data_IF_336614553648
#
_entry.id   IF_336614553648
#
_cell.length_a   1.000
_cell.length_b   1.000
_cell.length_c   1.000
_cell.angle_alpha   90.00
_cell.angle_beta   90.00
_cell.angle_gamma   90.00
#
_symmetry.space_group_name_H-M   'P 1'
#
loop_
_entity.id
_entity.type
_entity.pdbx_description
1 polymer ?
#
# COMPACT_ATOMS: atom_id res chain seq x y z
N UNK A 1 -11.74 27.24 6.29
CA UNK A 1 -10.83 26.62 4.93
C UNK A 1 -11.03 25.18 5.09
N UNK A 2 -11.67 24.33 4.56
CA UNK A 2 -10.79 23.05 4.72
C UNK A 2 -9.46 22.89 4.72
N UNK A 3 -9.15 22.08 5.45
CA UNK A 3 -7.36 21.24 6.20
C UNK A 3 -7.23 21.44 4.61
N UNK A 4 -6.32 21.73 3.74
CA UNK A 4 -6.01 21.13 2.60
C UNK A 4 -4.42 20.37 2.99
N UNK A 5 -4.55 18.90 2.62
CA UNK A 5 -3.63 17.89 3.37
C UNK A 5 -3.06 17.79 1.93
N UNK A 6 -1.36 17.05 2.24
CA UNK A 6 -0.54 16.69 1.54
C UNK A 6 -0.40 15.16 1.38
N UNK A 7 0.19 14.69 0.74
CA UNK A 7 0.55 13.07 0.87
C UNK A 7 1.79 12.84 0.23
N UNK A 8 2.10 11.51 0.36
CA UNK A 8 3.50 10.92 -0.17
C UNK A 8 3.29 9.63 -0.72
N UNK A 9 3.36 9.01 -1.86
CA UNK A 9 2.72 7.65 -2.50
C UNK A 9 4.05 6.81 -2.88
N UNK A 10 4.43 5.98 -2.49
CA UNK A 10 5.30 5.12 -3.19
C UNK A 10 4.97 4.37 -3.90
N UNK A 11 4.94 3.28 -5.28
CA UNK A 11 4.29 2.23 -5.83
C UNK A 11 3.19 2.70 -6.51
N UNK A 12 2.87 3.89 -6.67
CA UNK A 12 2.33 4.37 -8.04
C UNK A 12 1.38 4.41 -9.12
N UNK A 13 2.54 3.07 -9.71
CA UNK A 13 2.68 3.03 -10.95
C UNK A 13 2.10 1.10 -11.03
N UNK A 14 1.18 0.63 -9.38
CA UNK A 14 1.40 -1.12 -9.33
C UNK A 14 0.05 -0.48 -9.10
N UNK A 15 -0.79 -1.66 -9.66
CA UNK A 15 -2.30 -2.10 -9.40
C UNK A 15 -3.13 -1.18 -7.85
N UNK A 16 -2.83 -1.12 -7.01
CA UNK A 16 -3.37 -0.54 -5.70
C UNK A 16 -2.52 1.10 -5.54
N UNK A 17 -1.72 1.14 -5.98
CA UNK A 17 -1.04 2.66 -5.88
C UNK A 17 -1.71 3.37 -6.96
N UNK A 18 -1.72 3.09 -8.28
CA UNK A 18 -2.44 3.82 -9.43
C UNK A 18 -4.07 4.26 -8.81
N UNK A 19 -4.85 3.23 -8.03
CA UNK A 19 -5.62 3.27 -7.15
C UNK A 19 -5.84 4.79 -6.64
N UNK A 20 -4.79 4.85 -5.42
CA UNK A 20 -4.66 5.09 -4.42
C UNK A 20 -4.11 6.56 -5.31
N UNK A 21 -3.35 7.13 -6.63
CA UNK A 21 -2.70 8.19 -6.63
C UNK A 21 -4.22 8.89 -7.94
N UNK A 22 -5.70 7.94 -8.29
CA UNK A 22 -6.24 8.52 -8.86
C UNK A 22 -6.98 9.28 -7.80
N UNK A 23 -7.31 7.95 -6.52
CA UNK A 23 -8.55 8.66 -5.77
C UNK A 23 -8.11 9.65 -5.29
N UNK A 24 -6.85 9.71 -4.73
CA UNK A 24 -6.68 11.02 -3.72
C UNK A 24 -6.50 12.56 -5.02
N UNK A 25 -5.88 12.30 -6.61
CA UNK A 25 -6.70 13.24 -7.51
C UNK A 25 -7.79 13.84 -7.37
N UNK A 26 -8.60 13.12 -7.21
CA UNK A 26 -10.08 13.65 -7.20
C UNK A 26 -10.65 13.96 -5.81
N UNK A 27 -9.79 13.72 -4.86
CA UNK A 27 -10.42 14.56 -3.17
C UNK A 27 -10.33 15.90 -3.36
N UNK A 28 -11.04 16.56 -2.48
CA UNK A 28 -10.97 17.87 -3.10
C UNK A 28 -10.16 18.73 -1.81
N UNK A 29 -9.70 17.72 -0.69
CA UNK A 29 -9.06 17.91 0.88
C UNK A 29 -7.58 17.76 0.30
N UNK A 30 -7.21 17.33 -0.90
CA UNK A 30 -5.46 16.74 -0.77
C UNK A 30 -5.29 17.59 -2.01
N UNK A 31 -4.11 18.76 -1.60
CA UNK A 31 -3.48 19.97 -2.70
C UNK A 31 -2.25 19.36 -3.65
N UNK A 32 -1.63 18.53 -2.50
CA UNK A 32 -0.59 17.79 -3.32
C UNK A 32 -0.63 16.24 -2.96
N UNK A 33 0.32 15.44 -3.85
CA UNK A 33 0.55 14.73 -3.77
C UNK A 33 2.17 14.14 -4.35
N UNK A 34 3.16 13.81 -3.24
CA UNK A 34 4.19 13.60 -3.76
C UNK A 34 4.69 12.14 -4.07
N UNK A 35 5.03 11.89 -5.65
CA UNK A 35 5.01 10.43 -5.91
C UNK A 35 6.61 10.23 -6.15
N UNK A 36 7.08 8.69 -5.57
CA UNK A 36 8.44 8.72 -4.94
C UNK A 36 8.14 7.06 -6.40
N UNK A 37 9.09 7.44 -7.38
CA UNK A 37 9.05 6.09 -8.63
C UNK A 37 10.39 6.10 -9.22
N UNK A 38 10.46 5.17 -9.56
CA UNK A 38 11.61 4.53 -10.20
C UNK A 38 11.31 4.79 -11.85
N UNK A 39 10.34 5.04 -12.21
CA UNK A 39 10.55 5.53 -13.36
C UNK A 39 8.73 6.61 -13.99
N UNK A 40 8.79 7.45 -14.98
CA UNK A 40 8.24 8.48 -14.81
C UNK A 40 6.69 8.08 -15.04
N UNK A 41 5.74 9.07 -14.20
CA UNK A 41 4.37 8.48 -14.11
C UNK A 41 4.01 9.29 -15.11
N UNK A 42 2.82 8.93 -16.02
CA UNK A 42 2.29 8.90 -17.06
C UNK A 42 0.95 9.77 -17.11
N UNK A 43 0.18 10.17 -15.39
CA UNK A 43 -0.58 10.66 -14.89
C UNK A 43 -0.03 12.02 -14.85
N UNK A 44 -0.53 13.15 -15.59
CA UNK A 44 0.19 14.76 -15.69
C UNK A 44 -0.97 15.67 -14.65
N UNK A 45 -0.67 16.37 -13.11
CA UNK A 45 -1.55 17.04 -12.69
C UNK A 45 -0.38 18.02 -12.22
N UNK A 46 -1.58 19.35 -11.53
CA UNK A 46 -0.60 20.42 -11.15
C UNK A 46 -0.30 19.97 -9.28
N UNK A 47 -1.17 19.06 -9.11
CA UNK A 47 -1.29 18.37 -7.90
C UNK A 47 -0.20 17.54 -7.56
N UNK A 48 0.50 17.05 -8.58
CA UNK A 48 1.83 15.84 -8.28
C UNK A 48 3.12 16.58 -8.05
N UNK A 49 3.77 16.07 -7.10
CA UNK A 49 5.15 16.18 -7.13
C UNK A 49 6.09 14.86 -7.47
N UNK A 50 7.13 14.48 -8.53
CA UNK A 50 7.50 13.46 -8.72
C UNK A 50 8.86 13.42 -8.06
N UNK A 51 9.13 12.47 -7.34
CA UNK A 51 10.16 12.44 -6.85
C UNK A 51 11.17 10.70 -7.19
N UNK A 52 11.69 11.09 -8.90
CA UNK A 52 12.41 10.12 -9.23
C UNK A 52 13.62 9.71 -8.72
N UNK A 53 13.67 8.50 -8.64
CA UNK A 53 15.25 7.78 -8.10
C UNK A 53 14.91 6.49 -8.00
N UNK A 54 16.35 5.45 -8.32
CA UNK A 54 16.35 4.45 -8.62
C UNK A 54 15.68 3.49 -7.66
N UNK A 55 16.56 4.42 -6.36
CA UNK A 55 16.42 3.39 -5.25
C UNK A 55 15.02 4.22 -4.35
N UNK A 56 13.92 4.47 -5.14
CA UNK A 56 13.07 5.42 -4.11
C UNK A 56 13.17 6.26 -3.30
N UNK A 57 14.41 6.46 -2.69
CA UNK A 57 14.48 8.07 -1.95
C UNK A 57 13.80 9.33 -2.37
N UNK A 58 13.70 10.44 -1.29
CA UNK A 58 13.66 11.72 -1.70
C UNK A 58 14.99 12.19 -1.79
N UNK A 59 15.62 12.50 -2.60
CA UNK A 59 16.89 13.32 -2.74
C UNK A 59 17.56 14.59 -1.94
N UNK A 60 15.69 15.55 -2.67
CA UNK A 60 16.05 16.64 -3.09
C UNK A 60 14.55 17.29 -2.21
N UNK A 61 14.60 18.28 -1.73
CA UNK A 61 13.05 19.06 -0.92
C UNK A 61 13.22 20.27 -1.18
N UNK A 62 12.10 20.95 -2.08
CA UNK A 62 12.23 22.31 -1.89
C UNK A 62 10.88 22.97 -1.01
N UNK A 63 11.88 23.89 -0.20
CA UNK A 63 11.50 24.54 0.85
C UNK A 63 10.02 24.98 0.85
N UNK A 64 8.96 25.52 -0.32
CA UNK A 64 7.94 25.72 -0.27
C UNK A 64 6.83 24.50 -0.72
N UNK A 65 7.36 23.04 -0.79
CA UNK A 65 6.82 22.01 -0.94
C UNK A 65 5.48 21.74 0.47
N UNK A 66 5.11 21.74 0.60
CA UNK A 66 4.10 21.32 1.93
C UNK A 66 4.62 19.54 2.26
N UNK A 67 4.52 19.58 3.74
CA UNK A 67 5.42 18.65 4.40
C UNK A 67 3.85 17.50 4.49
N UNK A 68 3.98 16.17 3.61
CA UNK A 68 2.78 14.99 4.05
C UNK A 68 2.61 14.73 4.99
N UNK A 69 1.55 14.65 5.55
CA UNK A 69 1.04 14.40 6.93
C UNK A 69 0.80 12.65 6.83
N UNK A 70 0.56 12.57 5.41
CA UNK A 70 0.09 10.98 5.66
C UNK A 70 1.28 10.40 3.80
N UNK A 71 1.48 8.99 4.08
CA UNK A 71 2.35 8.28 3.79
C UNK A 71 1.40 6.87 2.83
N UNK A 72 1.59 6.30 1.58
CA UNK A 72 1.22 5.26 1.23
C UNK A 72 2.20 4.33 0.60
N UNK A 73 2.26 3.18 0.95
CA UNK A 73 2.96 2.16 0.19
C UNK A 73 2.20 0.89 -0.20
N UNK A 74 2.48 1.36 -1.74
CA UNK A 74 1.84 -0.30 -2.32
C UNK A 74 2.94 -0.84 -3.29
N UNK A 75 3.90 -0.48 -3.06
CA UNK A 75 5.02 -1.74 -3.21
C UNK A 75 4.89 -2.73 -3.12
N UNK A 76 5.72 -4.12 -3.73
CA UNK A 76 5.90 -5.33 -3.96
C UNK A 76 6.05 -6.27 -5.13
N UNK A 77 6.51 -7.00 -5.35
CA UNK A 77 7.10 -7.91 -6.46
C UNK A 77 6.07 -9.57 -6.11
N UNK A 78 6.08 -10.07 -7.13
CA UNK A 78 5.82 -11.49 -6.84
C UNK A 78 7.29 -12.57 -7.30
N UNK A 79 7.05 -13.55 -6.27
CA UNK A 79 8.42 -14.60 -6.71
C UNK A 79 8.58 -14.55 -8.15
N UNK A 80 7.93 -14.63 -9.10
CA UNK A 80 7.97 -15.06 -10.55
C UNK A 80 8.50 -13.21 -10.79
N UNK A 81 8.14 -12.26 -10.71
CA UNK A 81 8.87 -11.16 -11.29
C UNK A 81 10.16 -10.90 -10.45
N UNK A 82 10.21 -11.06 -9.17
CA UNK A 82 11.81 -11.25 -8.42
C UNK A 82 12.66 -12.27 -8.54
N UNK A 83 12.06 -12.96 -9.65
CA UNK A 83 13.06 -14.47 -10.35
C UNK A 83 14.21 -15.20 -8.66
N UNK A 84 13.73 -14.41 -7.59
CA UNK A 84 14.51 -15.07 -6.75
C UNK A 84 13.78 -15.08 -4.96
N UNK A 85 13.95 -15.57 -3.98
CA UNK A 85 13.83 -15.20 -2.73
C UNK A 85 14.62 -14.26 -2.56
N UNK A 86 15.79 -13.89 -2.49
CA UNK A 86 16.70 -12.65 -1.96
C UNK A 86 15.90 -11.36 -2.58
N UNK A 87 15.52 -11.46 -4.35
CA UNK A 87 15.28 -10.35 -4.40
C UNK A 87 13.76 -10.11 -4.07
N UNK A 88 13.00 -10.93 -4.35
CA UNK A 88 11.76 -10.90 -3.58
C UNK A 88 11.28 -10.38 -1.78
N UNK A 89 12.31 -10.90 -0.95
CA UNK A 89 13.05 -9.94 0.28
C UNK A 89 13.60 -8.58 0.53
N UNK A 90 14.10 -8.26 -0.35
CA UNK A 90 14.77 -6.52 -1.12
C UNK A 90 13.56 -6.12 -1.28
N UNK A 91 12.57 -6.24 -2.27
CA UNK A 91 11.38 -5.55 -2.14
C UNK A 91 10.88 -5.59 -1.66
N UNK A 92 10.32 -6.66 -0.85
CA UNK A 92 8.65 -6.72 0.24
C UNK A 92 9.03 -6.82 1.42
N UNK A 93 10.21 -6.70 1.94
CA UNK A 93 11.26 -6.33 2.99
C UNK A 93 11.65 -5.19 3.11
N UNK A 94 13.17 -4.87 2.39
CA UNK A 94 14.11 -3.91 2.90
C UNK A 94 13.67 -2.57 2.24
N UNK A 95 13.15 -2.48 1.21
CA UNK A 95 13.03 -1.52 0.28
C UNK A 95 11.64 -0.91 0.78
N UNK A 96 10.70 -1.73 1.05
CA UNK A 96 9.55 -1.13 1.72
C UNK A 96 10.00 -0.52 3.36
N UNK A 97 10.66 -1.06 4.51
CA UNK A 97 10.94 -0.17 5.26
C UNK A 97 12.11 0.64 5.31
N UNK A 98 13.32 0.61 4.13
CA UNK A 98 13.78 1.81 3.74
C UNK A 98 13.14 2.85 3.62
N UNK A 99 11.81 2.96 2.48
CA UNK A 99 10.60 4.12 1.81
C UNK A 99 10.02 4.12 3.39
N UNK A 100 9.55 3.87 3.99
CA UNK A 100 8.92 3.88 5.19
C UNK A 100 9.94 5.04 5.92
N UNK A 101 11.07 4.45 6.37
CA UNK A 101 12.10 5.51 7.45
C UNK A 101 12.33 7.01 6.27
N UNK A 102 12.53 6.72 5.05
CA UNK A 102 12.70 8.12 4.01
C UNK A 102 11.14 8.61 4.95
N UNK A 103 10.11 8.41 4.90
CA UNK A 103 8.85 9.00 4.78
C UNK A 103 8.46 9.71 6.02
N UNK A 104 9.18 8.93 7.02
CA UNK A 104 9.33 9.68 8.80
C UNK A 104 10.27 10.38 8.75
N UNK A 105 11.25 10.79 8.02
CA UNK A 105 12.67 11.91 7.71
C UNK A 105 11.84 12.78 7.19
N UNK A 106 11.21 12.66 5.92
CA UNK A 106 10.52 13.71 5.69
C UNK A 106 9.39 14.62 6.33
N UNK A 107 8.40 13.90 7.56
CA UNK A 107 7.86 14.49 8.58
C UNK A 107 6.44 13.36 7.96
N UNK A 108 6.20 12.43 7.68
CA UNK A 108 4.71 11.43 7.60
C UNK A 108 4.96 11.02 8.82
N UNK A 109 3.59 11.34 9.43
CA UNK A 109 3.01 10.70 11.12
C UNK A 109 2.24 9.38 10.41
N UNK A 110 1.17 9.63 9.49
CA UNK A 110 -0.04 8.90 9.64
C UNK A 110 1.27 7.61 8.21
N UNK A 111 0.73 6.52 8.69
CA UNK A 111 1.46 5.24 7.27
C UNK A 111 0.73 4.75 7.24
N UNK A 112 0.20 4.30 5.90
CA UNK A 112 -0.57 3.56 5.39
C UNK A 112 0.53 2.09 3.94
N UNK A 113 -0.12 0.80 4.39
CA UNK A 113 0.78 -0.21 3.72
C UNK A 113 0.33 -1.28 3.42
N UNK A 114 0.59 -2.04 2.02
CA UNK A 114 -0.26 -2.81 1.65
C UNK A 114 0.52 -4.17 1.90
N UNK A 115 -0.17 -5.18 2.62
CA UNK A 115 0.21 -6.29 3.01
C UNK A 115 0.06 -7.53 2.42
N UNK A 116 -0.28 -8.66 2.98
CA UNK A 116 -1.03 -9.60 2.66
C UNK A 116 -1.60 -10.63 4.17
N UNK A 117 -2.67 -11.44 3.62
CA UNK A 117 -3.67 -11.93 4.11
C UNK A 117 -2.43 -13.32 4.90
N UNK A 118 -2.75 -13.44 5.92
CA UNK A 118 -1.75 -14.71 6.65
C UNK A 118 -0.49 -14.23 6.79
N UNK A 119 -0.12 -12.56 6.83
CA UNK A 119 1.53 -12.30 6.84
C UNK A 119 2.19 -12.74 8.12
N UNK A 120 2.84 -13.16 8.31
CA UNK A 120 3.61 -13.21 9.78
C UNK A 120 5.51 -13.86 9.72
N UNK A 121 6.16 -12.93 10.61
CA UNK A 121 7.40 -12.93 10.49
C UNK A 121 8.12 -14.71 11.01
N UNK A 122 7.09 -15.48 10.97
CA UNK A 122 7.55 -16.86 11.25
C UNK A 122 7.18 -18.12 10.52
N UNK A 123 6.04 -17.23 9.27
CA UNK A 123 5.87 -17.93 8.30
C UNK A 123 6.37 -18.90 7.51
N UNK A 124 6.13 -20.42 7.37
CA UNK A 124 6.90 -21.19 6.30
C UNK A 124 6.86 -20.80 4.95
N UNK A 125 6.18 -19.97 4.57
CA UNK A 125 5.71 -19.56 3.29
C UNK A 125 6.88 -17.82 3.60
N UNK A 126 7.90 -18.11 2.34
CA UNK A 126 9.13 -16.84 2.15
C UNK A 126 8.28 -15.92 2.17
N UNK A 127 7.26 -15.44 1.23
CA UNK A 127 7.19 -14.33 1.29
C UNK A 127 5.71 -13.95 2.22
N UNK A 128 4.77 -14.54 2.77
CA UNK A 128 4.66 -14.33 4.34
C UNK A 128 5.21 -13.99 5.30
N UNK A 129 6.15 -14.81 5.29
CA UNK A 129 7.32 -14.10 6.39
C UNK A 129 8.13 -13.17 6.40
N UNK A 130 8.10 -12.50 4.79
CA UNK A 130 8.77 -11.30 4.16
C UNK A 130 7.97 -9.91 4.58
N UNK A 131 6.40 -10.33 3.98
CA UNK A 131 5.73 -9.11 4.60
C UNK A 131 5.03 -9.05 6.07
N UNK A 132 5.12 -10.23 6.74
CA UNK A 132 5.43 -10.42 8.10
C UNK A 132 6.35 -9.29 9.05
N UNK A 133 7.59 -9.78 8.70
CA UNK A 133 9.13 -8.76 8.90
C UNK A 133 8.77 -7.42 8.72
N UNK A 134 8.28 -7.64 7.45
CA UNK A 134 7.87 -6.05 7.14
C UNK A 134 7.03 -5.06 8.12
N UNK A 135 6.08 -5.97 8.06
CA UNK A 135 4.71 -5.22 9.13
C UNK A 135 5.76 -4.68 10.83
N UNK A 136 6.22 -6.31 11.07
CA UNK A 136 6.89 -5.72 12.26
C UNK A 136 7.89 -4.55 12.61
N UNK A 137 8.50 -4.79 11.65
CA UNK A 137 9.53 -3.48 11.56
C UNK A 137 9.04 -2.14 11.21
N UNK A 138 7.30 -2.11 10.81
CA UNK A 138 6.71 -0.89 10.39
C UNK A 138 6.92 -0.10 11.49
N UNK A 139 5.87 -1.28 12.76
CA UNK A 139 5.22 -1.68 13.74
C UNK A 139 6.30 -0.75 14.89
N UNK A 140 7.44 -0.90 14.97
CA UNK A 140 8.65 -0.29 15.78
C UNK A 140 8.98 0.91 15.22
N UNK A 141 8.78 1.18 14.16
CA UNK A 141 9.15 2.80 13.80
C UNK A 141 8.96 4.10 14.33
N UNK A 142 7.78 4.20 15.31
CA UNK A 142 6.98 5.26 15.95
C UNK A 142 5.88 6.24 15.28
N UNK A 143 5.81 5.63 13.94
CA UNK A 143 4.34 6.53 13.38
C UNK A 143 3.48 6.76 14.30
N UNK A 144 2.71 7.78 14.57
CA UNK A 144 1.19 8.48 14.94
C UNK A 144 -0.05 7.16 14.38
N UNK A 145 -0.05 7.19 13.90
CA UNK A 145 -0.81 5.59 12.97
C UNK A 145 0.03 4.85 11.95
N UNK A 146 -0.05 3.44 12.16
CA UNK A 146 0.13 2.27 10.94
C UNK A 146 -0.82 1.79 10.75
N UNK A 147 -1.15 1.80 9.58
CA UNK A 147 -2.32 1.18 8.73
C UNK A 147 -1.94 0.24 7.79
N UNK A 148 -2.38 -1.25 8.32
CA UNK A 148 -1.73 -2.49 7.31
C UNK A 148 -2.76 -2.87 6.56
N UNK A 149 -3.15 -3.06 5.65
CA UNK A 149 -4.01 -3.49 5.00
C UNK A 149 -3.40 -4.72 4.26
N UNK A 150 -4.14 -6.38 4.53
CA UNK A 150 -4.19 -7.40 4.16
C UNK A 150 -4.61 -8.30 3.44
N UNK A 151 -5.04 -7.61 2.32
CA UNK A 151 -5.86 -8.22 1.07
C UNK A 151 -5.52 -9.93 1.18
N UNK A 152 -6.70 -10.11 0.43
CA UNK A 152 -6.78 -11.63 0.03
C UNK A 152 -6.25 -11.39 -1.64
N UNK A 153 -6.86 -12.10 -2.36
CA UNK A 153 -6.80 -11.88 -3.53
C UNK A 153 -6.56 -10.62 -4.23
N UNK A 154 -5.39 -9.84 -5.36
CA UNK A 154 -6.10 -8.66 -5.44
C UNK A 154 -7.02 -9.07 -7.12
N UNK A 155 -7.81 -8.07 -7.47
CA UNK A 155 -8.56 -7.94 -8.90
C UNK A 155 -8.19 -7.12 -9.18
N UNK A 156 -8.21 -6.41 -10.66
CA UNK A 156 -8.55 -5.44 -11.00
C UNK A 156 -7.46 -5.73 -12.60
N UNK A 157 -7.66 -4.39 -13.72
CA UNK A 157 -7.02 -4.77 -15.02
C UNK A 157 -5.66 -4.50 -14.77
N UNK A 158 -4.52 -5.00 -15.18
CA UNK A 158 -3.58 -4.45 -15.36
C UNK A 158 -3.05 -4.26 -16.79
N UNK A 159 -2.22 -3.79 -17.23
CA UNK A 159 -1.37 -3.84 -18.88
C UNK A 159 -1.00 -5.11 -18.77
N UNK A 160 -0.34 -5.37 -17.74
CA UNK A 160 0.10 -7.19 -18.14
C UNK A 160 -0.23 -8.07 -17.16
N UNK A 161 -1.42 -8.91 -17.60
CA UNK A 161 -2.10 -10.15 -17.01
C UNK A 161 -1.31 -10.78 -16.19
N UNK A 162 -1.24 -11.07 -14.46
CA UNK A 162 -0.83 -12.42 -13.90
C UNK A 162 -1.53 -13.62 -14.61
N UNK A 163 -0.92 -14.16 -15.25
CA UNK A 163 -1.07 -15.82 -15.80
C UNK A 163 -1.90 -16.67 -14.95
N UNK A 164 -1.62 -16.71 -13.64
CA UNK A 164 -1.97 -17.37 -12.25
C UNK A 164 -3.79 -16.47 -11.84
N UNK A 165 -4.35 -15.56 -12.93
CA UNK A 165 -5.38 -15.00 -12.53
C UNK A 165 -6.27 -15.81 -13.35
N UNK A 166 -5.96 -16.99 -14.35
CA UNK A 166 -6.62 -18.20 -14.99
C UNK A 166 -7.17 -19.44 -14.52
N UNK A 167 -6.72 -19.32 -13.25
CA UNK A 167 -6.21 -20.83 -12.28
C UNK A 167 -7.75 -20.46 -11.09
N UNK A 168 -7.32 -19.15 -10.62
CA UNK A 168 -7.90 -18.72 -9.82
C UNK A 168 -9.66 -18.61 -10.11
N UNK A 169 -9.56 -17.60 -11.51
CA UNK A 169 -10.65 -17.43 -12.21
C UNK A 169 -11.46 -18.34 -12.28
N UNK A 170 -11.16 -19.47 -12.23
CA UNK A 170 -11.76 -20.92 -12.66
C UNK A 170 -12.19 -21.81 -11.83
N UNK A 171 -11.68 -21.60 -10.66
CA UNK A 171 -11.82 -22.26 -9.67
C UNK A 171 -12.68 -21.37 -8.37
N UNK A 172 -12.80 -20.02 -8.61
CA UNK A 172 -13.41 -19.32 -7.80
C UNK A 172 -15.35 -19.40 -7.80
N UNK A 173 -15.48 -19.92 -8.64
CA UNK A 173 -17.11 -19.62 -8.69
C UNK A 173 -17.55 -20.91 -8.05
N UNK A 174 -16.57 -21.65 -7.82
CA UNK A 174 -17.10 -22.75 -7.24
C UNK A 174 -16.76 -23.01 -5.49
N UNK A 175 -16.17 -22.17 -5.03
CA UNK A 175 -15.79 -21.95 -3.96
C UNK A 175 -16.74 -20.90 -3.19
N UNK A 176 -17.31 -19.78 -4.08
CA UNK A 176 -18.15 -19.09 -3.45
C UNK A 176 -18.87 -18.93 -2.39
N UNK A 177 -19.83 -20.34 -2.63
CA UNK A 177 -21.09 -20.96 -1.48
C UNK A 177 -20.10 -20.98 -0.31
N UNK A 178 -18.75 -21.37 -0.22
CA UNK A 178 -18.73 -21.43 1.01
C UNK A 178 -17.19 -20.44 2.21
N UNK A 179 -17.16 -19.34 1.34
CA UNK A 179 -16.35 -18.51 2.10
C UNK A 179 -16.81 -17.34 3.09
N UNK A 180 -17.71 -18.01 3.48
CA UNK A 180 -18.84 -17.54 4.87
C UNK A 180 -17.97 -17.89 6.11
N UNK A 181 -17.67 -16.68 7.19
CA UNK A 181 -17.16 -16.46 8.41
C UNK A 181 -15.42 -16.53 8.22
N UNK A 182 -14.73 -17.08 9.04
CA UNK A 182 -13.30 -17.07 9.04
C UNK A 182 -12.78 -16.70 7.82
N UNK A 183 -13.15 -17.57 6.66
CA UNK A 183 -12.85 -17.78 5.01
C UNK A 183 -12.88 -16.38 4.10
N UNK A 184 -14.10 -15.66 4.51
CA UNK A 184 -13.89 -14.27 3.72
C UNK A 184 -13.09 -13.65 3.92
N UNK A 185 -11.81 -13.69 4.62
CA UNK A 185 -10.93 -12.89 4.50
C UNK A 185 -9.96 -13.30 2.59
N UNK A 186 -10.08 -14.55 2.60
CA UNK A 186 -9.86 -15.26 1.29
C UNK A 186 -10.57 -14.86 0.08
N UNK A 187 -11.70 -13.82 -0.01
CA UNK A 187 -12.23 -13.38 -1.39
C UNK A 187 -11.23 -12.27 -1.83
N UNK A 188 -11.40 -12.30 -3.10
CA UNK A 188 -10.88 -11.16 -3.52
C UNK A 188 -11.30 -9.94 -3.57
N UNK A 189 -10.03 -8.82 -3.47
CA UNK A 189 -10.21 -7.46 -3.42
C UNK A 189 -9.82 -7.24 -4.57
N UNK A 190 -10.92 -5.86 -4.90
CA UNK A 190 -10.99 -4.69 -5.78
C UNK A 190 -9.59 -3.83 -5.11
N UNK A 191 -8.84 -3.84 -6.16
CA UNK A 191 -7.44 -2.67 -6.03
C UNK A 191 -8.16 -1.45 -5.53
N UNK A 192 -9.23 -0.94 -6.52
CA UNK A 192 -10.12 0.57 -5.92
C UNK A 192 -10.40 0.42 -4.24
N UNK A 193 -10.40 -0.62 -3.42
CA UNK A 193 -11.59 -0.79 -2.23
C UNK A 193 -10.47 -0.68 -1.26
N UNK A 194 -9.07 -1.44 -1.81
CA UNK A 194 -8.43 -1.10 -1.19
C UNK A 194 -7.81 0.12 -0.81
N UNK A 195 -7.31 0.57 -1.87
CA UNK A 195 -7.20 1.84 -2.06
C UNK A 195 -7.70 2.89 -1.11
N UNK A 196 -9.44 2.85 -1.48
CA UNK A 196 -10.17 3.41 -0.98
C UNK A 196 -10.39 3.59 0.67
N UNK A 197 -10.17 1.90 1.28
CA UNK A 197 -10.30 1.56 2.52
C UNK A 197 -8.52 2.17 3.05
N UNK A 198 -7.87 2.67 2.45
CA UNK A 198 -6.31 2.77 3.13
C UNK A 198 -6.89 4.53 3.31
N UNK A 199 -7.10 5.24 2.14
CA UNK A 199 -7.20 6.40 2.36
C UNK A 199 -8.59 6.67 3.19
N UNK A 200 -9.45 6.18 3.63
CA UNK A 200 -10.79 6.55 4.69
C UNK A 200 -10.43 6.13 5.94
N UNK A 201 -9.77 4.77 6.13
CA UNK A 201 -9.24 4.35 7.57
C UNK A 201 -7.94 5.75 7.99
N UNK A 202 -6.81 6.13 7.13
CA UNK A 202 -5.92 6.38 7.76
C UNK A 202 -6.17 8.14 8.39
N UNK A 203 -7.66 8.50 7.10
CA UNK A 203 -8.27 9.71 7.78
C UNK A 203 -8.92 9.76 8.82
N UNK A 204 -9.85 8.68 9.13
CA UNK A 204 -10.45 8.94 10.35
C UNK A 204 -9.95 9.93 11.66
N UNK A 205 -11.27 10.53 11.73
CA UNK A 205 -10.94 11.80 12.85
C UNK A 205 -10.62 10.97 14.54
N UNK A 206 -11.43 9.68 14.80
CA UNK A 206 -11.83 9.02 15.61
C UNK A 206 -10.23 8.18 15.70
N UNK A 207 -9.37 8.10 15.43
CA UNK A 207 -8.43 6.88 15.66
C UNK A 207 -8.14 6.62 16.81
N UNK A 208 -8.67 5.07 16.71
CA UNK A 208 -8.83 4.71 18.46
C UNK A 208 -7.77 4.73 18.91
N UNK A 209 -6.98 4.80 19.99
CA UNK A 209 -5.93 4.26 20.90
C UNK A 209 -4.53 5.51 20.12
N UNK A 210 -3.53 5.56 21.60
CA UNK A 210 -2.19 6.36 21.15
C UNK A 210 -1.16 5.40 21.30
N UNK A 211 -0.45 5.44 19.54
CA UNK A 211 0.30 4.74 19.32
C UNK A 211 -0.18 3.45 18.61
N UNK A 212 -1.49 3.11 17.88
CA UNK A 212 -1.83 2.32 17.70
C UNK A 212 -1.83 2.07 15.76
N UNK A 213 -0.92 0.69 15.63
CA UNK A 213 -1.03 -0.38 14.79
C UNK A 213 -2.45 -1.15 14.56
N UNK A 214 -2.92 -0.14 13.44
CA UNK A 214 -4.07 -1.45 12.92
C UNK A 214 -4.08 -2.27 11.79
N UNK A 215 -4.74 -3.17 11.77
CA UNK A 215 -4.63 -4.52 10.90
C UNK A 215 -6.04 -3.73 9.86
N UNK A 216 -6.21 -3.70 8.52
CA UNK A 216 -7.59 -3.89 7.57
C UNK A 216 -7.20 -5.29 6.88
N UNK A 217 -8.27 -6.59 7.44
CA UNK A 217 -8.02 -8.12 6.86
C UNK A 217 -9.10 -7.42 5.00
N UNK A 218 -9.20 -8.46 4.57
CA UNK A 218 -9.88 -8.81 3.46
C UNK A 218 -11.11 -8.65 3.11
N UNK A 219 -11.73 -9.16 4.18
CA UNK A 219 -13.27 -9.07 4.77
C UNK A 219 -13.86 -7.80 4.97
N UNK A 220 -12.81 -6.58 5.51
CA UNK A 220 -12.92 -5.33 5.90
C UNK A 220 -13.06 -4.40 4.77
N UNK A 221 -11.65 -4.95 3.67
CA UNK A 221 -11.89 -3.88 2.59
C UNK A 221 -12.79 -4.11 1.78
N UNK A 222 -13.29 -5.34 1.59
CA UNK A 222 -14.25 -5.36 0.69
C UNK A 222 -15.83 -4.75 0.83
N UNK A 223 -15.52 -4.11 2.17
CA UNK A 223 -16.84 -3.00 2.57
C UNK A 223 -16.94 -1.79 2.31
N UNK A 224 -15.55 -1.10 1.49
CA UNK A 224 -15.20 0.06 1.32
C UNK A 224 -15.92 0.28 -0.54
#
# INVERSE_FOLDING_TARGET
MPSSRSVIIAGATGLVGDELLHQLLGDPDVSHIHVVTRHPVAVVSEKIIVHQSPDLSVTHWQPHWPVPLQGYISLGTTKKQAGSRAALEEVDYHLVVKVARMMAVVGVKHLAVVSSMLAHPWSPSHYLRCKGKMERALSEMGYERLLVARPGPLVGEREEPRKDEQFLQRIMPLLNPFLAGPLADFEPVEAVRVARAMISALSEQNWPGRIDYRILPGRVLNQY
#
